data_IF_160614230301
#
_entry.id   IF_160614230301
#
_cell.length_a   1.000
_cell.length_b   1.000
_cell.length_c   1.000
_cell.angle_alpha   90.00
_cell.angle_beta   90.00
_cell.angle_gamma   90.00
#
_symmetry.space_group_name_H-M   'P 1'
#
loop_
_entity.id
_entity.type
_entity.pdbx_description
1 polymer ?
#
# COMPACT_ATOMS: atom_id res chain seq x y z
N UNK A 1 40.22 31.70 -1.29
CA UNK A 1 40.51 31.02 -0.10
C UNK A 1 39.93 31.27 0.94
N UNK A 2 39.25 32.51 1.08
CA UNK A 2 38.38 32.74 2.38
C UNK A 2 36.59 32.17 2.78
N UNK A 3 36.21 32.01 1.36
CA UNK A 3 34.78 30.86 1.39
C UNK A 3 35.02 29.50 1.73
N UNK A 4 36.24 28.77 1.74
CA UNK A 4 36.66 27.93 2.20
C UNK A 4 36.45 28.08 3.64
N UNK A 5 37.33 29.02 4.39
CA UNK A 5 37.80 29.14 5.85
C UNK A 5 36.10 29.40 6.18
N UNK A 6 35.09 29.81 5.77
CA UNK A 6 33.68 30.32 6.17
C UNK A 6 33.14 29.09 6.63
N UNK A 7 33.12 28.15 5.39
CA UNK A 7 32.42 27.10 4.89
C UNK A 7 32.63 25.74 6.54
N UNK A 8 34.20 25.99 6.63
CA UNK A 8 34.44 25.14 7.42
C UNK A 8 34.42 25.50 9.12
N UNK A 9 34.28 26.80 9.25
CA UNK A 9 33.72 27.34 10.60
C UNK A 9 32.46 27.47 10.84
N UNK A 10 31.99 27.29 9.57
CA UNK A 10 30.17 26.66 10.06
C UNK A 10 29.82 25.86 10.89
N UNK A 11 30.93 24.50 9.41
CA UNK A 11 30.52 23.12 10.19
C UNK A 11 31.25 23.09 11.59
N UNK A 12 31.50 22.98 11.56
CA UNK A 12 32.79 23.18 13.15
C UNK A 12 31.66 23.57 14.20
N UNK A 13 30.82 24.79 13.85
CA UNK A 13 30.22 25.47 14.71
C UNK A 13 28.70 24.26 14.96
N UNK A 14 28.16 23.85 13.93
CA UNK A 14 27.08 22.96 13.86
C UNK A 14 26.98 22.24 14.46
N UNK A 15 28.41 21.24 14.12
CA UNK A 15 28.96 20.15 14.76
C UNK A 15 28.98 20.01 16.40
N UNK A 16 29.87 21.39 16.68
CA UNK A 16 29.81 21.89 18.54
C UNK A 16 28.67 21.86 18.96
N UNK A 17 27.84 22.64 18.67
CA UNK A 17 25.63 22.81 18.62
C UNK A 17 25.39 21.05 19.02
N UNK A 18 25.52 20.19 17.94
CA UNK A 18 24.77 19.52 18.24
C UNK A 18 25.31 18.46 19.23
N UNK A 19 26.62 18.11 20.00
CA UNK A 19 27.00 17.93 20.56
C UNK A 19 26.73 18.62 22.14
N UNK A 20 26.68 19.68 22.03
CA UNK A 20 25.86 20.57 23.01
C UNK A 20 24.79 20.08 23.44
N UNK A 21 23.92 20.18 22.49
CA UNK A 21 22.22 19.87 22.44
C UNK A 21 22.39 18.44 23.13
N UNK A 22 23.14 17.50 22.59
CA UNK A 22 23.09 15.94 23.54
C UNK A 22 23.59 15.68 24.63
N UNK A 23 24.50 16.50 25.02
CA UNK A 23 25.10 16.88 26.38
C UNK A 23 24.04 17.25 27.58
N UNK A 24 23.40 18.32 27.17
CA UNK A 24 22.02 18.56 27.33
C UNK A 24 20.96 18.29 28.21
N UNK A 25 20.62 17.12 27.15
CA UNK A 25 19.85 16.34 27.59
C UNK A 25 19.97 14.97 28.57
N UNK A 26 20.97 14.92 28.44
CA UNK A 26 21.74 14.43 29.61
C UNK A 26 21.71 14.63 30.81
N UNK A 27 22.08 15.83 31.58
CA UNK A 27 21.83 16.96 33.02
C UNK A 27 20.86 16.93 33.14
N UNK A 28 19.92 15.33 34.07
CA UNK A 28 18.77 15.51 34.82
C UNK A 28 19.21 16.48 36.03
N UNK A 29 18.23 17.55 35.77
CA UNK A 29 18.70 18.76 36.47
C UNK A 29 17.65 18.46 37.91
N UNK A 30 17.84 16.94 38.14
CA UNK A 30 17.23 16.62 39.66
C UNK A 30 17.86 15.86 40.81
N UNK A 31 19.43 15.62 40.24
CA UNK A 31 20.12 15.75 41.25
C UNK A 31 20.80 16.13 42.41
N UNK A 32 19.60 17.05 42.97
CA UNK A 32 20.11 18.35 43.94
C UNK A 32 19.27 17.41 45.42
N UNK A 33 18.43 16.94 45.40
CA UNK A 33 17.45 16.82 46.56
C UNK A 33 16.72 15.22 46.58
N UNK A 34 17.97 14.06 47.06
CA UNK A 34 17.58 13.39 46.88
C UNK A 34 16.30 13.06 48.20
N UNK A 35 15.47 12.93 48.40
CA UNK A 35 14.03 12.69 49.75
C UNK A 35 15.22 11.30 50.12
N UNK A 36 15.36 10.65 51.01
CA UNK A 36 15.19 9.49 51.87
C UNK A 36 14.26 8.38 50.77
N UNK A 37 14.96 7.30 50.55
CA UNK A 37 14.18 6.35 49.94
C UNK A 37 12.43 6.05 50.26
N UNK A 38 11.75 5.81 49.71
CA UNK A 38 10.36 5.76 50.49
C UNK A 38 10.52 4.17 51.32
N UNK A 39 9.71 3.79 52.63
CA UNK A 39 9.93 3.03 53.19
C UNK A 39 9.01 1.97 52.06
N UNK A 40 10.01 0.64 52.30
CA UNK A 40 9.67 -0.69 51.41
C UNK A 40 8.24 -0.59 51.58
N UNK A 41 7.22 -0.34 50.58
CA UNK A 41 5.76 -0.60 50.10
C UNK A 41 5.70 -2.14 50.97
N UNK A 42 5.42 -2.88 52.18
CA UNK A 42 4.97 -3.98 52.91
C UNK A 42 4.22 -4.41 51.97
N UNK A 43 3.83 -5.09 50.88
CA UNK A 43 2.90 -6.22 50.05
C UNK A 43 2.34 -6.84 51.43
N UNK A 44 0.75 -6.46 51.80
CA UNK A 44 -0.11 -6.89 52.36
C UNK A 44 -0.04 -8.33 51.56
N UNK A 45 -0.97 -9.30 52.39
CA UNK A 45 -1.12 -10.43 51.79
C UNK A 45 -2.74 -10.49 51.24
N UNK A 46 -3.51 -9.51 51.45
CA UNK A 46 -5.10 -8.56 50.82
C UNK A 46 -5.48 -7.12 49.73
N UNK A 47 -3.91 -7.07 49.61
CA UNK A 47 -3.70 -5.85 48.43
C UNK A 47 -4.06 -6.43 47.37
N UNK A 48 -5.68 -6.62 47.24
CA UNK A 48 -6.09 -7.28 45.84
C UNK A 48 -6.69 -6.42 44.89
N UNK A 49 -6.56 -5.00 45.59
CA UNK A 49 -6.65 -3.90 44.47
C UNK A 49 -5.61 -3.64 43.08
N UNK A 50 -4.96 -4.36 43.18
CA UNK A 50 -3.49 -4.44 41.93
C UNK A 50 -4.46 -5.62 41.35
N UNK A 51 -4.97 -7.16 41.62
CA UNK A 51 -5.60 -8.01 41.09
C UNK A 51 -6.64 -7.72 40.09
N UNK A 52 -7.67 -6.73 40.82
CA UNK A 52 -8.77 -6.49 40.53
C UNK A 52 -8.74 -5.51 38.84
N UNK A 53 -7.93 -4.22 39.54
CA UNK A 53 -7.77 -3.31 38.18
C UNK A 53 -6.52 -4.09 37.18
N UNK A 54 -6.04 -5.65 37.51
CA UNK A 54 -5.59 -6.18 36.32
C UNK A 54 -6.45 -6.77 35.75
N UNK A 55 -7.68 -7.40 36.02
CA UNK A 55 -8.35 -8.58 36.19
C UNK A 55 -9.31 -7.59 35.28
N UNK A 56 -10.05 -6.63 35.28
CA UNK A 56 -10.77 -5.66 34.93
C UNK A 56 -10.06 -5.22 33.59
N UNK A 57 -8.69 -4.66 33.95
CA UNK A 57 -8.06 -4.41 31.97
C UNK A 57 -7.93 -5.61 31.12
N UNK A 58 -6.82 -7.04 31.75
CA UNK A 58 -7.42 -8.19 30.70
C UNK A 58 -8.78 -8.31 30.46
N UNK A 59 -10.11 -8.26 31.07
CA UNK A 59 -11.31 -8.47 30.71
C UNK A 59 -11.68 -7.30 29.35
N UNK A 60 -11.25 -5.72 29.69
CA UNK A 60 -11.58 -5.35 29.05
C UNK A 60 -10.95 -5.06 27.34
N UNK A 61 -9.48 -6.13 27.42
CA UNK A 61 -8.74 -6.29 26.54
C UNK A 61 -9.44 -7.58 25.49
N UNK A 62 -10.26 -8.78 26.42
CA UNK A 62 -10.42 -9.77 25.91
C UNK A 62 -11.82 -9.27 25.45
N UNK A 63 -12.58 -8.34 25.76
CA UNK A 63 -13.96 -8.35 25.35
C UNK A 63 -13.61 -7.49 23.94
N UNK A 64 -12.32 -6.52 23.90
CA UNK A 64 -12.08 -5.51 22.69
C UNK A 64 -11.87 -6.66 21.57
N UNK A 65 -11.15 -7.78 21.95
CA UNK A 65 -10.92 -8.16 20.69
C UNK A 65 -12.19 -9.47 20.25
N UNK A 66 -13.01 -9.78 21.53
CA UNK A 66 -14.33 -10.22 21.14
C UNK A 66 -15.25 -9.25 19.97
N UNK A 67 -14.83 -8.45 20.33
CA UNK A 67 -15.93 -7.24 19.26
C UNK A 67 -15.17 -7.03 18.01
N UNK A 68 -13.58 -6.70 17.83
CA UNK A 68 -12.71 -7.01 16.67
C UNK A 68 -13.31 -7.95 16.19
N UNK A 69 -13.06 -9.09 16.61
CA UNK A 69 -13.48 -10.84 15.87
C UNK A 69 -15.00 -10.30 15.20
N UNK A 70 -15.76 -10.55 16.26
CA UNK A 70 -17.30 -10.20 15.66
C UNK A 70 -17.83 -9.32 14.85
N UNK A 71 -17.26 -8.38 14.83
CA UNK A 71 -16.82 -6.89 13.58
C UNK A 71 -16.28 -7.40 12.37
N UNK A 72 -15.38 -8.12 12.20
CA UNK A 72 -14.74 -8.79 11.16
C UNK A 72 -15.33 -9.91 10.75
N UNK A 73 -15.88 -10.65 11.39
CA UNK A 73 -16.84 -11.72 10.81
C UNK A 73 -18.18 -11.36 10.17
N UNK A 74 -18.55 -10.32 10.61
CA UNK A 74 -19.86 -9.64 10.06
C UNK A 74 -19.62 -9.02 8.83
N UNK A 75 -18.26 -8.55 8.76
CA UNK A 75 -17.76 -7.52 7.39
C UNK A 75 -17.53 -8.43 6.35
N UNK A 76 -16.82 -10.02 6.83
CA UNK A 76 -16.72 -10.90 5.78
C UNK A 76 -17.83 -11.35 5.74
N UNK A 77 -19.05 -11.69 5.85
CA UNK A 77 -20.26 -12.48 5.96
C UNK A 77 -21.16 -11.38 4.80
N UNK A 78 -21.20 -10.15 5.11
CA UNK A 78 -21.65 -8.80 4.11
C UNK A 78 -20.70 -8.99 2.91
N UNK A 79 -19.66 -9.62 2.88
CA UNK A 79 -18.49 -9.12 1.64
C UNK A 79 -19.04 -10.70 0.63
N UNK A 80 -18.86 -11.75 1.00
CA UNK A 80 -19.79 -12.79 0.51
C UNK A 80 -21.30 -12.67 0.06
N UNK A 81 -21.78 -11.69 0.73
CA UNK A 81 -22.96 -10.88 0.31
C UNK A 81 -22.97 -10.41 -0.98
N UNK A 82 -22.08 -9.49 -1.15
CA UNK A 82 -21.62 -8.60 -2.36
C UNK A 82 -21.88 -7.53 -2.19
N UNK A 83 -22.26 -7.19 -0.83
CA UNK A 83 -21.61 -5.83 -0.77
C UNK A 83 -20.62 -5.19 -0.55
N UNK A 84 -20.39 -4.12 -1.11
CA UNK A 84 -19.16 -3.59 -1.38
C UNK A 84 -19.08 -2.26 -1.25
N UNK A 85 -20.24 -1.59 -0.03
CA UNK A 85 -20.11 -0.93 1.07
C UNK A 85 -18.61 -1.17 1.88
N UNK A 86 -19.00 -2.38 2.81
CA UNK A 86 -17.79 -3.24 3.49
C UNK A 86 -16.79 -3.16 2.76
N UNK A 87 -16.33 -2.61 1.75
CA UNK A 87 -14.76 -2.07 1.39
C UNK A 87 -14.11 -0.67 1.90
N UNK A 88 -15.28 0.21 2.23
CA UNK A 88 -14.78 1.71 2.91
C UNK A 88 -15.26 1.15 4.44
N UNK A 89 -16.00 0.30 5.10
CA UNK A 89 -15.64 -0.15 6.15
C UNK A 89 -14.46 -0.50 6.95
N UNK A 90 -14.34 -1.51 6.27
CA UNK A 90 -13.08 -1.95 5.90
C UNK A 90 -11.34 -0.95 6.11
N UNK A 91 -11.30 0.00 5.15
CA UNK A 91 -10.37 0.98 4.76
C UNK A 91 -10.46 1.30 5.98
N UNK A 92 -11.87 2.23 6.85
CA UNK A 92 -11.87 3.26 7.75
C UNK A 92 -11.43 2.24 9.08
N UNK A 93 -11.69 1.04 9.37
CA UNK A 93 -10.78 0.81 10.37
C UNK A 93 -9.25 0.73 9.97
N UNK A 94 -8.56 0.86 9.30
CA UNK A 94 -6.83 0.88 8.81
C UNK A 94 -6.33 -0.24 8.68
N UNK A 95 -7.11 -1.46 9.07
CA UNK A 95 -6.14 -2.70 8.89
C UNK A 95 -6.33 -3.10 7.41
N UNK A 96 -4.98 -3.43 6.94
CA UNK A 96 -4.33 -3.97 5.14
C UNK A 96 -4.79 -5.23 5.39
N UNK A 97 -5.11 -5.99 6.42
CA UNK A 97 -4.86 -7.16 6.41
C UNK A 97 -6.99 -7.94 6.06
N UNK A 98 -7.58 -7.24 6.80
CA UNK A 98 -9.07 -6.85 7.32
C UNK A 98 -9.64 -6.83 5.23
N UNK A 99 -8.52 -5.21 5.13
CA UNK A 99 -9.27 -4.77 3.82
C UNK A 99 -8.95 -6.26 2.58
N UNK A 100 -7.64 -6.43 2.68
CA UNK A 100 -7.66 -7.35 1.03
C UNK A 100 -8.14 -8.91 1.81
N UNK A 101 -8.83 -9.05 2.74
CA UNK A 101 -9.66 -10.55 2.71
C UNK A 101 -11.00 -10.13 2.66
N UNK A 102 -11.75 -9.15 3.16
CA UNK A 102 -12.67 -8.40 2.79
C UNK A 102 -13.08 -8.38 0.61
N UNK A 103 -11.64 -8.18 0.41
CA UNK A 103 -11.23 -7.89 -0.84
C UNK A 103 -11.62 -9.11 -1.87
N UNK A 104 -10.94 -10.06 -1.35
CA UNK A 104 -10.81 -11.45 -1.88
C UNK A 104 -11.85 -12.05 -1.70
N UNK A 105 -12.68 -12.46 -0.78
CA UNK A 105 -13.89 -12.63 -0.66
C UNK A 105 -15.03 -12.16 -1.56
N UNK A 106 -15.12 -10.93 -1.94
CA UNK A 106 -15.74 -9.90 -2.82
C UNK A 106 -15.48 -10.84 -4.35
N UNK A 107 -13.87 -10.81 -4.56
CA UNK A 107 -13.80 -11.11 -6.08
C UNK A 107 -13.67 -12.99 -6.30
N UNK A 108 -14.06 -13.22 -5.13
CA UNK A 108 -13.74 -14.96 -5.14
C UNK A 108 -15.80 -15.04 -5.50
N UNK A 109 -16.46 -14.04 -4.78
CA UNK A 109 -17.69 -13.99 -5.23
C UNK A 109 -17.96 -13.85 -6.78
N UNK A 110 -17.53 -13.13 -7.44
CA UNK A 110 -17.54 -12.67 -8.86
C UNK A 110 -16.78 -12.87 -10.17
N UNK A 111 -15.99 -14.40 -9.17
CA UNK A 111 -15.23 -15.05 -10.00
C UNK A 111 -15.58 -15.95 -11.42
N UNK A 112 -17.09 -16.34 -11.38
CA UNK A 112 -18.00 -16.65 -12.73
C UNK A 112 -18.86 -15.33 -12.97
N UNK A 113 -18.86 -14.14 -12.90
CA UNK A 113 -19.73 -13.00 -13.15
C UNK A 113 -18.94 -12.09 -13.74
N UNK A 114 -18.45 -11.96 -15.09
CA UNK A 114 -17.99 -10.72 -15.31
C UNK A 114 -18.82 -9.37 -15.26
N UNK A 115 -19.80 -9.02 -14.79
CA UNK A 115 -20.57 -8.25 -14.70
C UNK A 115 -20.16 -7.66 -13.26
N UNK A 116 -19.96 -8.26 -12.21
CA UNK A 116 -19.82 -8.39 -10.56
C UNK A 116 -18.81 -7.88 -10.80
N UNK A 117 -17.38 -8.66 -11.35
CA UNK A 117 -15.96 -7.85 -11.09
C UNK A 117 -16.00 -6.82 -11.83
N UNK A 118 -16.87 -6.37 -13.35
CA UNK A 118 -16.31 -5.06 -13.75
C UNK A 118 -16.71 -3.72 -12.44
N UNK A 119 -17.88 -4.09 -12.39
CA UNK A 119 -18.89 -3.44 -11.30
C UNK A 119 -17.61 -3.18 -10.23
N UNK A 120 -17.08 -4.18 -9.84
CA UNK A 120 -15.98 -4.07 -8.52
C UNK A 120 -14.62 -3.60 -8.53
N UNK A 121 -14.45 -3.94 -10.24
CA UNK A 121 -13.19 -2.83 -10.45
C UNK A 121 -13.92 -1.16 -10.87
N UNK A 122 -14.88 -0.83 -11.16
CA UNK A 122 -15.24 0.58 -11.17
C UNK A 122 -15.55 1.45 -10.29
N UNK A 123 -15.91 0.21 -9.22
CA UNK A 123 -15.88 0.98 -7.81
C UNK A 123 -14.52 1.60 -7.24
N UNK A 124 -13.61 0.38 -7.33
CA UNK A 124 -12.47 0.46 -6.75
C UNK A 124 -11.89 2.05 -7.59
N UNK A 125 -11.88 1.67 -9.02
CA UNK A 125 -11.62 2.90 -9.65
C UNK A 125 -11.74 4.52 -9.95
N UNK A 126 -13.33 4.45 -9.26
CA UNK A 126 -14.09 5.55 -8.82
C UNK A 126 -13.56 5.94 -7.29
N UNK A 127 -13.19 5.44 -6.82
CA UNK A 127 -12.36 5.40 -5.35
C UNK A 127 -10.94 5.86 -5.55
N UNK A 128 -10.51 7.01 -5.12
CA UNK A 128 -9.24 7.67 -5.07
C UNK A 128 -8.45 6.65 -3.76
N UNK A 129 -9.21 6.39 -2.76
CA UNK A 129 -8.59 5.84 -1.03
C UNK A 129 -8.72 4.42 -1.61
N UNK A 130 -9.53 3.67 -2.46
CA UNK A 130 -9.66 1.90 -2.28
C UNK A 130 -8.32 1.35 -3.29
N UNK A 131 -7.70 0.82 -2.97
CA UNK A 131 -6.40 -0.03 -3.28
C UNK A 131 -7.23 -1.04 -4.00
N UNK A 132 -6.49 -1.50 -5.15
CA UNK A 132 -6.46 -2.90 -5.49
C UNK A 132 -5.79 -3.75 -4.93
N UNK A 133 -6.32 -4.97 -4.91
CA UNK A 133 -4.99 -5.71 -4.40
C UNK A 133 -5.05 -7.31 -5.06
N UNK A 134 -3.74 -8.21 -5.22
CA UNK A 134 -3.00 -8.58 -6.50
C UNK A 134 -4.45 -9.90 -6.97
N UNK A 135 -4.97 -10.53 -5.75
CA UNK A 135 -6.21 -11.34 -6.70
C UNK A 135 -7.37 -10.88 -7.47
N UNK A 136 -7.66 -9.55 -7.00
CA UNK A 136 -8.48 -8.83 -8.26
C UNK A 136 -7.61 -8.51 -9.43
N UNK A 137 -7.00 -7.65 -8.85
CA UNK A 137 -5.73 -7.59 -10.92
C UNK A 137 -5.11 -8.81 -11.54
N UNK A 138 -5.26 -9.98 -11.02
CA UNK A 138 -4.40 -10.87 -11.47
C UNK A 138 -6.01 -11.60 -12.22
N UNK A 139 -7.66 -11.43 -11.42
CA UNK A 139 -8.35 -12.14 -12.01
C UNK A 139 -8.54 -11.48 -13.16
N UNK A 140 -9.29 -9.75 -12.82
CA UNK A 140 -9.34 -8.73 -13.98
C UNK A 140 -8.25 -9.21 -15.54
N UNK A 141 -6.87 -9.44 -15.20
CA UNK A 141 -5.97 -9.70 -16.05
C UNK A 141 -6.47 -10.62 -17.06
N UNK A 142 -6.81 -12.00 -16.32
CA UNK A 142 -6.91 -13.03 -16.94
C UNK A 142 -8.25 -12.81 -17.34
N UNK A 143 -9.03 -12.07 -17.25
CA UNK A 143 -10.74 -12.53 -18.03
C UNK A 143 -10.19 -11.25 -18.84
N UNK A 144 -9.47 -10.27 -19.16
CA UNK A 144 -9.83 -9.16 -19.83
C UNK A 144 -8.22 -9.73 -21.22
N UNK A 145 -7.57 -11.14 -20.93
CA UNK A 145 -6.88 -12.10 -21.59
C UNK A 145 -7.63 -12.44 -23.07
N UNK A 146 -9.07 -12.76 -22.28
CA UNK A 146 -10.08 -13.11 -23.39
C UNK A 146 -10.37 -12.72 -24.55
N UNK A 147 -10.66 -11.34 -24.23
CA UNK A 147 -11.20 -10.26 -24.73
C UNK A 147 -10.67 -9.35 -24.74
N UNK A 148 -9.25 -8.56 -25.34
CA UNK A 148 -8.81 -7.86 -24.94
C UNK A 148 -9.61 -6.27 -25.72
N UNK A 149 -9.33 -5.43 -24.93
CA UNK A 149 -10.49 -4.09 -26.07
C UNK A 149 -9.63 -2.78 -25.71
N UNK A 150 -9.56 -2.02 -26.89
CA UNK A 150 -8.57 -0.31 -26.57
C UNK A 150 -9.13 0.36 -24.88
N UNK A 151 -10.07 0.25 -25.22
CA UNK A 151 -11.30 1.05 -24.01
C UNK A 151 -10.21 0.14 -22.34
N UNK A 152 -10.47 -1.52 -22.59
CA UNK A 152 -9.73 -1.63 -20.59
C UNK A 152 -8.39 -1.56 -20.98
N UNK A 153 -7.47 -1.63 -21.86
CA UNK A 153 -6.32 -1.74 -21.74
C UNK A 153 -5.63 -0.45 -20.28
N UNK A 154 -6.02 0.70 -20.46
CA UNK A 154 -5.86 1.34 -19.56
C UNK A 154 -6.37 1.47 -18.22
N UNK A 155 -7.71 0.71 -17.88
CA UNK A 155 -7.90 -0.04 -16.93
C UNK A 155 -7.32 -1.12 -16.28
N UNK A 156 -6.98 -2.15 -17.13
CA UNK A 156 -6.72 -3.31 -16.30
C UNK A 156 -5.30 -3.22 -16.21
N UNK A 157 -4.78 -2.25 -16.45
CA UNK A 157 -2.91 -1.45 -16.13
C UNK A 157 -2.94 -0.38 -14.83
N UNK A 158 -4.19 -0.29 -14.95
CA UNK A 158 -4.51 1.25 -13.19
C UNK A 158 -4.66 0.08 -12.53
N UNK A 159 -5.69 -0.73 -12.57
CA UNK A 159 -6.00 -2.09 -11.45
C UNK A 159 -4.80 -3.15 -10.88
N UNK A 160 -4.11 -3.02 -11.94
CA UNK A 160 -2.50 -4.09 -11.86
C UNK A 160 -1.53 -2.70 -10.92
N UNK A 161 -1.52 -1.57 -11.72
CA UNK A 161 -0.75 -0.48 -10.85
C UNK A 161 -1.34 -0.16 -8.96
N UNK A 162 -2.65 -0.57 -9.10
CA UNK A 162 -3.34 -0.55 -7.51
C UNK A 162 -2.90 -1.23 -6.55
N UNK A 163 -2.77 -2.81 -7.64
CA UNK A 163 -2.65 -3.84 -6.61
C UNK A 163 -1.03 -4.30 -6.03
N UNK A 164 -0.28 -2.89 -6.27
CA UNK A 164 1.04 -2.65 -5.44
C UNK A 164 2.10 -3.72 -5.22
N UNK A 165 1.99 -4.35 -6.65
CA UNK A 165 2.70 -6.09 -6.78
C UNK A 165 3.35 -5.44 -8.05
N UNK A 166 4.79 -5.61 -7.87
CA UNK A 166 5.87 -4.99 -9.26
C UNK A 166 5.62 -6.36 -10.47
N UNK A 167 5.93 -7.23 -10.23
CA UNK A 167 5.65 -8.36 -10.92
C UNK A 167 4.60 -8.75 -11.67
N UNK A 168 3.07 -7.94 -10.99
CA UNK A 168 1.78 -8.85 -11.71
C UNK A 168 1.69 -7.13 -12.51
N UNK A 169 2.01 -6.37 -12.18
CA UNK A 169 1.83 -5.03 -13.21
C UNK A 169 2.55 -5.20 -14.18
N UNK A 170 4.07 -6.01 -14.09
CA UNK A 170 4.88 -6.29 -15.41
C UNK A 170 4.51 -6.68 -16.05
N UNK A 171 3.68 -8.12 -15.85
CA UNK A 171 2.99 -9.35 -16.46
C UNK A 171 1.88 -7.97 -17.53
N UNK A 172 1.15 -7.42 -16.24
CA UNK A 172 -0.12 -7.02 -17.27
C UNK A 172 0.55 -5.77 -18.43
N UNK A 173 1.49 -5.15 -18.21
CA UNK A 173 2.28 -4.28 -19.51
C UNK A 173 3.23 -5.49 -20.78
N UNK A 174 3.43 -6.24 -19.87
CA UNK A 174 3.86 -7.08 -21.28
C UNK A 174 2.79 -7.75 -21.88
N UNK A 175 1.71 -7.94 -21.19
CA UNK A 175 0.25 -8.73 -22.00
C UNK A 175 0.06 -7.75 -22.84
N UNK A 176 -0.29 -6.55 -22.38
CA UNK A 176 -0.70 -5.76 -23.76
C UNK A 176 0.30 -5.24 -24.28
N UNK A 177 1.37 -5.13 -24.24
CA UNK A 177 2.42 -4.77 -25.20
C UNK A 177 2.59 -6.04 -26.32
N UNK A 178 2.47 -7.09 -25.94
CA UNK A 178 2.43 -8.42 -26.72
C UNK A 178 1.13 -8.54 -27.20
N UNK A 179 -0.44 -8.16 -27.07
CA UNK A 179 -1.48 -8.48 -28.05
C UNK A 179 -1.22 -6.85 -28.45
N UNK A 180 -0.74 -5.70 -28.47
CA UNK A 180 -0.45 -4.81 -29.39
C UNK A 180 0.29 -5.08 -30.70
N UNK A 181 1.02 -5.93 -30.52
CA UNK A 181 1.91 -6.45 -31.40
C UNK A 181 1.62 -7.37 -32.11
N UNK A 182 0.74 -8.10 -32.10
CA UNK A 182 -0.55 -9.26 -32.45
C UNK A 182 -1.77 -8.62 -33.28
N UNK A 183 -1.74 -7.14 -33.28
CA UNK A 183 -3.12 -5.97 -33.62
C UNK A 183 -3.75 -6.33 -33.10
N UNK A 184 -4.15 -6.94 -31.96
CA UNK A 184 -5.59 -7.56 -31.04
C UNK A 184 -6.24 -5.73 -30.39
N UNK A 185 -5.03 -4.86 -30.44
CA UNK A 185 -5.54 -3.69 -29.56
C UNK A 185 -5.87 -3.03 -30.87
N UNK A 186 -6.63 -3.01 -31.87
CA UNK A 186 -7.19 -2.31 -32.56
C UNK A 186 -7.45 -0.82 -32.20
N UNK A 187 -6.48 0.21 -33.06
CA UNK A 187 -6.69 1.31 -32.76
C UNK A 187 -6.34 2.15 -31.97
N UNK A 188 -5.30 1.51 -30.78
CA UNK A 188 -4.07 1.95 -29.87
C UNK A 188 -2.89 1.94 -30.54
N UNK A 189 -2.74 3.41 -30.45
CA UNK A 189 -0.80 3.58 -31.03
C UNK A 189 -0.07 3.42 -30.25
N UNK A 190 1.36 3.39 -30.76
CA UNK A 190 1.70 2.78 -30.19
C UNK A 190 2.45 3.97 -28.79
N UNK A 191 2.40 5.39 -29.21
CA UNK A 191 2.23 6.56 -28.34
C UNK A 191 0.97 6.39 -27.49
N UNK A 192 -0.08 5.96 -27.83
CA UNK A 192 -1.20 6.31 -26.88
C UNK A 192 -0.74 5.04 -25.77
N UNK A 193 -0.30 3.30 -25.87
CA UNK A 193 -0.10 2.74 -25.22
C UNK A 193 1.62 3.25 -24.05
N UNK A 194 2.64 3.81 -24.79
CA UNK A 194 3.17 4.65 -24.06
C UNK A 194 3.45 4.85 -22.93
N UNK A 195 2.01 6.20 -23.39
CA UNK A 195 1.81 7.25 -22.13
C UNK A 195 1.22 6.59 -21.19
N UNK A 196 0.31 5.16 -21.26
CA UNK A 196 -1.01 4.62 -20.24
C UNK A 196 0.48 4.04 -19.59
N UNK A 197 1.64 3.38 -20.37
CA UNK A 197 2.66 2.83 -19.25
C UNK A 197 3.62 3.70 -18.14
N UNK A 198 3.10 5.27 -18.78
CA UNK A 198 4.42 5.68 -18.15
C UNK A 198 3.10 6.22 -16.73
N UNK A 199 2.01 6.78 -17.31
CA UNK A 199 0.95 7.14 -16.08
C UNK A 199 0.64 6.51 -14.99
N UNK A 200 0.13 4.72 -15.67
CA UNK A 200 -0.07 3.67 -14.43
C UNK A 200 1.09 3.50 -13.47
N UNK A 201 2.46 3.68 -14.15
CA UNK A 201 4.04 3.47 -13.01
C UNK A 201 3.68 4.11 -11.93
N UNK A 202 3.39 5.64 -12.19
CA UNK A 202 3.50 6.18 -11.12
C UNK A 202 2.51 6.03 -10.07
N UNK A 203 1.31 5.04 -10.24
CA UNK A 203 0.27 4.46 -9.30
C UNK A 203 0.32 3.46 -8.15
N UNK A 204 1.95 2.90 -8.66
CA UNK A 204 2.54 2.42 -7.92
C UNK A 204 3.21 2.77 -6.43
N UNK A 205 3.15 2.43 -5.40
CA UNK A 205 3.28 2.68 -3.96
C UNK A 205 5.31 2.84 -3.71
N UNK A 206 5.63 4.20 -3.40
CA UNK A 206 7.08 4.36 -3.48
C UNK A 206 8.19 2.90 -2.49
N UNK A 207 6.84 1.91 -2.17
CA UNK A 207 7.72 1.15 -1.37
C UNK A 207 7.91 0.22 -2.47
N UNK A 208 7.12 -0.47 -3.50
CA UNK A 208 7.21 -1.28 -4.38
C UNK A 208 8.37 -0.72 -5.58
N UNK A 209 8.03 0.60 -6.01
CA UNK A 209 9.13 1.27 -6.91
C UNK A 209 10.01 1.39 -6.43
N UNK A 210 10.50 1.62 -4.92
CA UNK A 210 11.65 1.53 -4.31
C UNK A 210 12.34 0.19 -4.24
N UNK A 211 11.60 -0.69 -4.61
CA UNK A 211 12.00 -2.19 -4.28
C UNK A 211 13.08 -2.56 -5.36
N UNK A 212 13.81 -3.79 -5.08
CA UNK A 212 14.72 -4.71 -5.73
C UNK A 212 13.96 -4.96 -7.53
N UNK A 213 12.39 -5.37 -7.12
CA UNK A 213 11.23 -5.80 -7.91
C UNK A 213 11.06 -4.39 -9.42
N UNK A 214 10.77 -3.36 -8.11
CA UNK A 214 10.57 -2.34 -8.84
C UNK A 214 11.83 -1.50 -9.81
N UNK A 215 12.53 -1.80 -9.30
CA UNK A 215 14.35 -1.70 -10.29
C UNK A 215 13.95 -2.54 -11.71
N UNK A 216 13.72 -3.84 -11.46
CA UNK A 216 13.38 -4.43 -12.43
C UNK A 216 12.50 -4.07 -13.38
N UNK A 217 11.22 -3.62 -12.67
CA UNK A 217 10.46 -3.32 -13.64
C UNK A 217 10.23 -1.78 -14.43
N UNK A 218 10.76 -0.99 -13.59
CA UNK A 218 11.87 0.05 -14.14
C UNK A 218 12.32 0.29 -15.55
N UNK A 219 13.33 -0.69 -15.14
CA UNK A 219 14.51 -1.15 -16.42
C UNK A 219 13.64 -2.00 -17.36
N UNK A 220 12.56 -2.63 -17.23
CA UNK A 220 11.62 -3.41 -18.21
C UNK A 220 11.02 -2.42 -19.32
N UNK A 221 10.35 -1.38 -18.31
CA UNK A 221 9.59 -0.32 -18.62
C UNK A 221 10.67 0.66 -19.93
N UNK A 222 11.60 1.16 -19.56
CA UNK A 222 12.70 1.54 -20.64
C UNK A 222 12.60 1.04 -21.97
N UNK A 223 12.81 -0.20 -21.79
CA UNK A 223 13.04 -0.91 -23.24
C UNK A 223 11.58 -1.25 -23.84
N UNK A 224 10.63 -1.22 -23.12
CA UNK A 224 9.26 -1.07 -24.01
C UNK A 224 8.91 0.09 -24.58
N UNK A 225 9.42 1.32 -23.87
CA UNK A 225 8.96 2.26 -24.39
C UNK A 225 10.36 2.59 -25.32
N UNK A 226 11.32 2.34 -26.04
CA UNK A 226 12.40 2.11 -26.79
C UNK A 226 11.78 1.53 -28.14
N UNK A 227 11.38 0.53 -27.54
CA UNK A 227 10.52 -0.61 -28.99
C UNK A 227 9.13 0.65 -28.88
N UNK A 228 8.57 0.59 -28.66
CA UNK A 228 7.33 1.68 -28.88
C UNK A 228 7.42 2.95 -29.69
N UNK A 229 8.58 3.49 -29.29
CA UNK A 229 8.72 5.09 -29.94
C UNK A 229 9.56 4.74 -31.46
N UNK A 230 10.12 3.57 -31.68
CA UNK A 230 11.08 2.82 -33.19
C UNK A 230 9.30 2.59 -33.76
N UNK A 231 8.56 1.70 -33.24
CA UNK A 231 7.07 1.50 -34.17
C UNK A 231 6.75 2.44 -34.78
N UNK A 232 6.14 3.97 -33.72
CA UNK A 232 5.64 4.71 -33.88
C UNK A 232 6.50 5.94 -35.30
N UNK A 233 7.72 5.96 -35.09
CA UNK A 233 8.54 6.46 -36.35
C UNK A 233 8.56 5.64 -37.16
N UNK A 234 7.83 4.32 -37.55
CA UNK A 234 7.76 3.85 -38.70
C UNK A 234 6.53 4.01 -38.95
N UNK A 235 5.49 4.72 -38.49
CA UNK A 235 4.19 4.91 -39.24
C UNK A 235 4.01 5.81 -39.47
N UNK A 236 4.75 7.06 -39.70
CA UNK A 236 4.56 8.43 -40.10
C UNK A 236 5.50 8.14 -42.09
#
# INVERSE_FOLDING_TARGET
MVTVLITSFLLLAAISYAIYCWQRTSSNENAGHALPPPPPRFRGLFNDEHSDAQLAARLREAEALKRTSEQRVGLLERATQGDKAVLREAHAIGDTALYDEVLSALVLRAEDNYKQLFALVSHITRSDQLRANAPLAERFLEVWKTSPERRSVAVVLHIAARADDAPLYQRAVETAHQFWLDGLLHGVSAEELRAIFDGEYWLLSQSVRGSGEGFVLKRKLAKLRQELSRASSKTV
#
